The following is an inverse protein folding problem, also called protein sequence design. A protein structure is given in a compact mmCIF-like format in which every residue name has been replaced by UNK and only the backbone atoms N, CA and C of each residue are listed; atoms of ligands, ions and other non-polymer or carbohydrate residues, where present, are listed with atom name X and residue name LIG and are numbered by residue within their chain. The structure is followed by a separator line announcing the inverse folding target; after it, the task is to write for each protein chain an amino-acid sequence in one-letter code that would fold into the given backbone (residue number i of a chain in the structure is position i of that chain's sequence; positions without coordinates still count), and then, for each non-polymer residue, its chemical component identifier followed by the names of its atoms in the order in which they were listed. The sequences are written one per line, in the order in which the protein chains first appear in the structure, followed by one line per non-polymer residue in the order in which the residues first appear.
data_IF_439702006239
#
_entry.id   IF_439702006239
#
_cell.length_a   1.000
_cell.length_b   1.000
_cell.length_c   1.000
_cell.angle_alpha   90.00
_cell.angle_beta   90.00
_cell.angle_gamma   90.00
#
_symmetry.space_group_name_H-M   'P 1'
#
loop_
_entity.id
_entity.type
_entity.pdbx_description
1 polymer ?
#
# COMPACT_ATOMS: atom_id res chain seq x y z
N UNK A 1 -46.09 -21.03 -22.16
CA UNK A 1 -45.46 -19.67 -22.09
C UNK A 1 -45.51 -19.08 -20.94
N UNK A 2 -46.33 -18.45 -20.34
CA UNK A 2 -45.49 -18.01 -18.99
C UNK A 2 -44.93 -18.72 -17.96
N UNK A 3 -44.65 -19.80 -18.04
CA UNK A 3 -43.44 -20.63 -17.46
C UNK A 3 -42.49 -20.19 -17.51
N UNK A 4 -41.89 -20.57 -19.00
CA UNK A 4 -40.85 -19.98 -19.63
C UNK A 4 -40.46 -18.65 -19.20
N UNK A 5 -40.80 -17.61 -19.07
CA UNK A 5 -40.85 -16.00 -19.04
C UNK A 5 -40.43 -15.76 -17.92
N UNK A 6 -41.20 -17.05 -16.40
CA UNK A 6 -40.53 -16.45 -15.00
C UNK A 6 -38.82 -17.48 -14.88
N UNK A 7 -39.02 -18.24 -15.78
CA UNK A 7 -37.19 -18.81 -15.29
C UNK A 7 -36.56 -18.27 -16.02
N UNK A 8 -36.85 -17.31 -17.16
CA UNK A 8 -36.06 -16.33 -17.88
C UNK A 8 -35.91 -15.16 -17.06
N UNK A 9 -36.61 -14.45 -16.23
CA UNK A 9 -36.29 -13.40 -15.20
C UNK A 9 -35.59 -13.76 -13.81
N UNK A 10 -35.96 -15.53 -13.43
CA UNK A 10 -34.81 -15.84 -12.16
C UNK A 10 -33.80 -16.17 -12.26
N UNK A 11 -33.56 -16.17 -13.96
CA UNK A 11 -31.93 -16.51 -14.71
C UNK A 11 -31.21 -15.16 -14.64
N UNK A 12 -32.11 -13.77 -15.27
CA UNK A 12 -31.86 -12.52 -15.40
C UNK A 12 -31.50 -12.07 -13.97
N UNK A 13 -31.99 -12.33 -12.79
CA UNK A 13 -32.17 -11.98 -11.56
C UNK A 13 -30.68 -12.08 -11.21
N UNK A 14 -30.82 -13.39 -11.10
CA UNK A 14 -29.35 -14.22 -10.58
C UNK A 14 -27.83 -13.65 -11.59
N UNK A 15 -27.97 -14.06 -12.40
CA UNK A 15 -27.00 -12.94 -13.10
C UNK A 15 -26.59 -11.52 -12.94
N UNK A 16 -27.74 -11.11 -12.44
CA UNK A 16 -27.24 -9.35 -11.97
C UNK A 16 -27.11 -9.74 -10.62
N UNK A 17 -27.09 -10.64 -9.68
CA UNK A 17 -26.74 -10.80 -8.36
C UNK A 17 -25.32 -11.01 -8.35
N UNK A 18 -24.82 -12.04 -8.68
CA UNK A 18 -23.41 -12.81 -9.09
C UNK A 18 -22.74 -11.26 -9.77
N UNK A 19 -23.07 -10.54 -11.05
CA UNK A 19 -22.38 -9.19 -11.36
C UNK A 19 -22.37 -8.73 -10.32
N UNK A 20 -23.39 -7.85 -9.11
CA UNK A 20 -23.24 -6.76 -8.13
C UNK A 20 -21.99 -7.44 -7.54
N UNK A 21 -22.25 -9.10 -6.78
CA UNK A 21 -21.22 -9.66 -5.66
C UNK A 21 -19.67 -9.43 -6.34
N UNK A 22 -19.58 -9.59 -7.66
CA UNK A 22 -18.61 -9.49 -8.30
C UNK A 22 -17.59 -8.01 -8.31
N UNK A 23 -18.50 -7.27 -8.64
CA UNK A 23 -18.24 -5.53 -8.04
C UNK A 23 -17.68 -5.34 -7.48
N UNK A 24 -18.43 -5.52 -5.81
CA UNK A 24 -18.47 -5.31 -4.56
C UNK A 24 -17.12 -6.08 -4.26
N UNK A 25 -16.72 -7.45 -4.18
CA UNK A 25 -15.91 -7.85 -3.87
C UNK A 25 -13.99 -7.12 -5.07
N UNK A 26 -14.55 -6.53 -6.29
CA UNK A 26 -13.39 -6.25 -6.50
C UNK A 26 -13.17 -4.62 -6.34
N UNK A 27 -13.95 -3.65 -6.07
CA UNK A 27 -14.25 -2.71 -5.11
C UNK A 27 -13.64 -2.53 -3.81
N UNK A 28 -13.78 -4.07 -2.97
CA UNK A 28 -13.16 -3.92 -2.03
C UNK A 28 -12.08 -4.09 -2.03
N UNK A 29 -11.13 -4.69 -3.37
CA UNK A 29 -9.69 -5.12 -3.43
C UNK A 29 -9.18 -3.76 -3.46
N UNK A 30 -9.71 -3.00 -4.58
CA UNK A 30 -9.27 -1.76 -5.12
C UNK A 30 -8.79 -1.09 -3.63
N UNK A 31 -10.11 -0.69 -2.98
CA UNK A 31 -9.80 0.06 -1.63
C UNK A 31 -8.94 -0.17 -0.81
N UNK A 32 -8.56 -1.53 -0.96
CA UNK A 32 -7.32 -1.76 0.33
C UNK A 32 -5.94 -1.89 -0.65
N UNK A 33 -6.05 -1.85 -2.24
CA UNK A 33 -4.74 -1.29 -2.92
C UNK A 33 -4.68 -0.14 -2.61
N UNK A 34 -5.72 0.91 -3.04
CA UNK A 34 -5.56 2.31 -2.66
C UNK A 34 -5.09 2.66 -1.06
N UNK A 35 -5.72 1.95 -0.33
CA UNK A 35 -5.21 2.30 1.22
C UNK A 35 -3.56 1.93 1.23
N UNK A 36 -3.20 1.24 0.48
CA UNK A 36 -2.02 0.94 0.75
C UNK A 36 -1.21 1.61 0.11
N UNK A 37 -1.24 2.27 -1.24
CA UNK A 37 -0.53 3.09 -2.14
C UNK A 37 -0.24 4.42 -1.44
N UNK A 38 -1.71 5.03 -0.45
CA UNK A 38 -1.59 6.04 0.20
C UNK A 38 -0.63 5.74 1.45
N UNK A 39 -0.93 4.80 1.86
CA UNK A 39 0.36 4.91 3.11
C UNK A 39 1.88 4.84 2.37
N UNK A 40 1.70 4.27 1.74
CA UNK A 40 3.56 4.16 1.22
C UNK A 40 3.63 5.50 0.64
N UNK A 41 2.89 6.34 -0.05
CA UNK A 41 3.47 7.50 -0.37
C UNK A 41 2.96 7.91 0.94
N UNK A 42 2.18 8.73 1.78
CA UNK A 42 2.51 9.19 2.97
C UNK A 42 3.77 8.76 3.77
N UNK A 43 4.31 8.06 4.11
CA UNK A 43 5.56 7.14 4.65
C UNK A 43 6.63 7.94 4.07
N UNK A 44 6.33 7.59 2.40
CA UNK A 44 7.54 8.59 1.47
C UNK A 44 7.86 9.56 1.90
N UNK A 45 6.73 10.74 1.77
CA UNK A 45 6.22 12.11 2.04
C UNK A 45 7.11 12.11 3.36
N UNK A 46 6.52 11.70 4.66
CA UNK A 46 7.26 12.25 5.85
C UNK A 46 8.63 11.94 6.14
N UNK A 47 9.46 10.90 5.46
CA UNK A 47 10.56 10.64 5.40
C UNK A 47 11.37 11.81 4.54
N UNK A 48 10.57 12.24 3.38
CA UNK A 48 11.48 13.15 2.52
C UNK A 48 11.74 14.36 2.84
N UNK A 49 10.38 14.87 3.82
CA UNK A 49 10.07 16.06 3.82
C UNK A 49 10.54 16.92 4.58
N UNK A 50 11.03 16.58 5.99
CA UNK A 50 12.26 17.46 6.38
C UNK A 50 13.65 17.67 5.67
N UNK A 51 14.26 16.99 4.71
CA UNK A 51 15.19 16.85 3.90
C UNK A 51 15.32 17.87 2.73
N UNK A 52 13.20 17.64 1.87
CA UNK A 52 13.45 18.86 1.20
C UNK A 52 13.08 20.50 1.42
N UNK A 53 12.32 20.18 2.90
CA UNK A 53 12.33 21.73 3.42
C UNK A 53 13.53 22.44 3.54
N UNK A 54 14.35 21.63 4.32
CA UNK A 54 15.89 22.34 4.83
C UNK A 54 16.48 22.78 3.33
N UNK A 55 16.38 21.75 2.51
CA UNK A 55 17.29 21.72 1.01
C UNK A 55 16.67 23.40 0.67
N UNK A 56 15.13 23.30 0.66
CA UNK A 56 14.65 25.15 0.22
C UNK A 56 15.26 25.85 1.56
N UNK A 57 15.54 25.51 2.61
CA UNK A 57 15.42 26.87 3.59
C UNK A 57 16.89 27.58 3.68
N UNK A 58 18.07 26.37 3.42
CA UNK A 58 19.26 26.41 3.31
C UNK A 58 19.76 28.13 2.48
N UNK A 59 19.46 27.57 0.76
CA UNK A 59 19.71 29.19 0.03
C UNK A 59 18.79 30.32 0.68
N UNK A 60 17.84 29.76 1.42
CA UNK A 60 17.15 31.37 1.46
C UNK A 60 17.78 31.98 2.75
N UNK A 61 17.69 31.47 3.89
CA UNK A 61 18.24 31.45 4.87
C UNK A 61 20.01 31.30 4.96
N UNK A 62 20.85 32.45 5.02
CA UNK A 62 22.25 32.56 5.51
C UNK A 62 22.11 32.32 6.58
N UNK A 63 21.66 32.74 8.07
CA UNK A 63 21.64 32.45 9.02
C UNK A 63 21.28 31.61 10.15
N UNK A 64 20.39 30.62 9.28
CA UNK A 64 19.32 29.52 9.60
C UNK A 64 20.90 28.31 9.71
N UNK A 65 21.42 28.47 10.61
CA UNK A 65 22.27 26.90 10.80
C UNK A 65 21.73 26.20 11.64
N UNK A 66 21.32 24.69 11.04
CA UNK A 66 20.86 23.63 11.53
C UNK A 66 21.89 23.38 12.92
N UNK A 67 21.42 23.07 13.60
CA UNK A 67 22.18 22.56 14.47
C UNK A 67 22.62 21.20 14.41
N UNK A 68 23.97 20.64 14.40
CA UNK A 68 24.15 19.34 13.97
C UNK A 68 23.27 18.07 14.60
N UNK A 69 22.57 17.88 15.34
CA UNK A 69 22.08 16.87 15.90
C UNK A 69 20.60 16.97 14.64
N UNK A 70 19.98 17.98 14.31
CA UNK A 70 18.89 18.35 13.35
C UNK A 70 19.23 17.87 12.03
N UNK A 71 20.74 18.48 11.68
CA UNK A 71 21.24 17.82 10.50
C UNK A 71 21.32 16.40 10.63
N UNK A 72 21.96 15.21 11.64
CA UNK A 72 21.97 14.37 11.79
C UNK A 72 20.64 13.47 11.46
N UNK A 73 19.70 13.88 12.74
CA UNK A 73 18.46 13.19 12.40
C UNK A 73 17.67 13.15 11.05
N UNK A 74 17.51 14.04 9.94
CA UNK A 74 17.63 14.20 8.82
C UNK A 74 18.11 13.45 8.11
N UNK A 75 19.17 12.97 8.18
CA UNK A 75 20.42 12.29 7.32
C UNK A 75 19.65 10.54 7.89
N UNK A 76 19.77 9.92 9.40
CA UNK A 76 19.58 9.44 9.64
C UNK A 76 17.81 8.47 9.24
N UNK A 77 16.58 9.84 9.00
CA UNK A 77 15.67 9.93 8.48
C UNK A 77 15.22 9.21 7.43
N UNK A 78 16.22 9.52 6.09
CA UNK A 78 17.03 9.46 4.76
C UNK A 78 17.23 8.32 4.36
N UNK A 79 18.03 7.81 5.89
CA UNK A 79 18.68 6.45 5.68
C UNK A 79 17.60 5.60 6.19
N UNK A 80 16.51 5.79 7.12
CA UNK A 80 15.04 4.76 6.88
C UNK A 80 14.33 4.67 5.97
N UNK A 81 14.17 4.86 5.37
CA UNK A 81 13.88 5.39 3.57
C UNK A 81 14.52 3.89 3.19
N UNK A 82 15.16 3.37 3.11
CA UNK A 82 15.50 2.59 2.46
C UNK A 82 15.21 1.33 3.23
N UNK A 83 15.62 1.04 4.57
CA UNK A 83 15.08 0.36 5.40
C UNK A 83 13.31 -0.05 5.04
N UNK A 84 12.88 1.16 4.98
CA UNK A 84 11.47 1.04 4.99
C UNK A 84 11.10 0.30 3.75
N UNK A 85 11.80 0.22 2.83
CA UNK A 85 11.50 -0.29 1.54
C UNK A 85 11.09 -2.27 1.80
N UNK A 86 11.42 -2.95 3.24
CA UNK A 86 11.31 -3.88 2.59
C UNK A 86 10.26 -4.06 3.76
N UNK A 87 9.88 -3.34 4.69
CA UNK A 87 9.08 -3.40 5.92
C UNK A 87 7.53 -2.96 5.36
N UNK A 88 8.08 -2.20 4.13
CA UNK A 88 6.72 -1.66 3.56
C UNK A 88 6.28 -3.11 2.39
N UNK A 89 6.95 -3.68 1.82
CA UNK A 89 6.69 -4.62 1.35
C UNK A 89 5.93 -5.68 1.92
N UNK A 90 6.33 -6.35 2.91
CA UNK A 90 6.26 -6.95 3.79
C UNK A 90 4.97 -7.29 4.89
N UNK A 91 4.52 -5.50 4.64
CA UNK A 91 3.64 -5.44 5.72
C UNK A 91 1.99 -5.61 4.65
N UNK A 92 2.56 -4.66 3.03
CA UNK A 92 0.98 -4.48 2.26
C UNK A 92 1.15 -5.39 1.29
N UNK A 93 2.34 -6.20 1.01
CA UNK A 93 1.90 -7.33 0.24
C UNK A 93 1.75 -8.39 0.67
N UNK A 94 0.24 -9.50 0.83
CA UNK A 94 0.38 -10.45 1.09
C UNK A 94 1.08 -11.43 0.37
N UNK A 95 1.28 -11.29 -0.42
CA UNK A 95 2.15 -12.02 -1.53
C UNK A 95 3.74 -12.24 -1.41
N UNK A 96 4.08 -10.74 -1.49
CA UNK A 96 5.67 -10.92 -1.14
C UNK A 96 5.86 -11.22 0.67
N UNK A 97 4.87 -11.03 1.64
CA UNK A 97 4.68 -11.45 3.04
C UNK A 97 4.68 -13.10 3.08
N UNK A 98 4.41 -13.69 2.27
CA UNK A 98 4.00 -15.25 2.13
C UNK A 98 5.79 -15.37 1.85
N UNK A 99 5.81 -14.96 0.56
CA UNK A 99 7.34 -15.25 -0.25
C UNK A 99 8.09 -15.16 1.05
N UNK A 100 8.71 -13.73 1.74
CA UNK A 100 9.12 -13.48 2.41
C UNK A 100 9.41 -14.21 3.55
N UNK A 101 8.02 -14.64 3.94
CA UNK A 101 8.15 -15.87 5.49
C UNK A 101 8.27 -17.06 5.04
N UNK A 102 8.05 -17.66 3.87
CA UNK A 102 8.95 -18.63 3.15
C UNK A 102 10.38 -18.73 2.98
N UNK A 103 11.11 -17.59 2.72
CA UNK A 103 12.23 -17.50 2.78
C UNK A 103 12.82 -17.79 4.36
N UNK A 104 12.43 -16.79 5.14
CA UNK A 104 13.11 -16.67 6.25
C UNK A 104 12.28 -18.14 7.37
N UNK A 105 10.82 -18.24 7.13
CA UNK A 105 10.92 -19.09 8.13
C UNK A 105 10.76 -20.96 7.47
N UNK A 106 11.21 -21.12 6.08
CA UNK A 106 11.88 -22.39 5.73
C UNK A 106 10.08 -22.73 5.40
N UNK A 107 8.74 -22.36 5.56
CA UNK A 107 7.58 -23.19 5.34
C UNK A 107 7.23 -23.67 4.00
N UNK A 108 7.50 -25.02 3.62
CA UNK A 108 7.03 -25.83 2.44
C UNK A 108 5.69 -25.14 2.78
N UNK A 109 4.27 -24.65 2.22
CA UNK A 109 3.39 -24.71 1.57
C UNK A 109 3.48 -26.52 1.20
N UNK A 110 2.70 -27.07 1.75
CA UNK A 110 1.86 -27.79 1.27
C UNK A 110 0.92 -27.55 0.04
N UNK A 111 1.89 -27.73 -1.08
CA UNK A 111 0.34 -27.58 -2.14
C UNK A 111 -0.88 -28.92 -1.94
N UNK A 112 -1.92 -28.67 -2.08
CA UNK A 112 -3.09 -29.29 -1.65
C UNK A 112 -3.68 -28.62 -3.73
#
# INVERSE_FOLDING_TARGET
MKHKNAQQHLQMNQIQIQKAIKESIESKRERKAAKILAIITGIFVICWLPFFVMALVMPLCKYCEPSKYIFSIFLWLGYCNSLLNPIIYTIFSPDFRNGFRRILCGIKSRQR
#
